data_IF_648070720625
#
_entry.id   IF_648070720625
#
_cell.length_a   1.000
_cell.length_b   1.000
_cell.length_c   1.000
_cell.angle_alpha   90.00
_cell.angle_beta   90.00
_cell.angle_gamma   90.00
#
_symmetry.space_group_name_H-M   'P 1'
#
loop_
_entity.id
_entity.type
_entity.pdbx_description
1 polymer ?
#
# COMPACT_ATOMS: atom_id res chain seq x y z
N UNK A 1 -3.18 33.57 5.09
CA UNK A 1 -4.19 32.73 5.28
C UNK A 1 -4.38 32.14 3.22
N UNK A 2 -4.46 30.87 3.00
CA UNK A 2 -3.95 30.92 1.87
C UNK A 2 -4.73 31.68 0.55
N UNK A 3 -5.59 32.07 1.23
CA UNK A 3 -6.59 33.49 0.55
C UNK A 3 -5.79 34.52 0.28
N UNK A 4 -4.70 34.88 0.83
CA UNK A 4 -4.04 36.40 0.77
C UNK A 4 -3.04 36.05 -0.46
N UNK A 5 -2.43 34.72 -0.50
CA UNK A 5 -1.24 34.43 -1.84
C UNK A 5 -1.80 34.16 -2.69
N UNK A 6 -3.50 34.02 -3.23
CA UNK A 6 -3.86 34.02 -4.66
C UNK A 6 -4.45 35.29 -5.22
N UNK A 7 -4.03 36.41 -4.42
CA UNK A 7 -4.27 37.78 -5.01
C UNK A 7 -4.00 38.21 -5.82
N UNK A 8 -2.48 37.60 -6.03
CA UNK A 8 -1.49 38.36 -6.89
C UNK A 8 -0.78 36.77 -7.73
N UNK A 9 -1.69 36.57 -8.39
CA UNK A 9 -0.85 35.69 -9.99
C UNK A 9 -0.59 36.85 -10.64
N UNK A 10 0.31 37.25 -10.64
CA UNK A 10 0.64 38.07 -12.10
C UNK A 10 1.39 37.34 -13.17
N UNK A 11 1.44 37.62 -14.24
CA UNK A 11 1.59 37.30 -15.08
C UNK A 11 1.21 35.57 -15.75
N UNK A 12 0.82 35.34 -16.75
CA UNK A 12 0.02 34.22 -17.27
C UNK A 12 1.51 32.85 -17.14
N UNK A 13 2.68 33.34 -16.86
CA UNK A 13 4.14 32.61 -16.73
C UNK A 13 3.95 31.64 -15.41
N UNK A 14 3.37 32.56 -14.14
CA UNK A 14 3.43 31.98 -12.79
C UNK A 14 2.23 30.76 -12.71
N UNK A 15 1.47 31.05 -13.66
CA UNK A 15 0.06 30.46 -13.76
C UNK A 15 0.30 28.79 -14.02
N UNK A 16 1.07 29.14 -15.36
CA UNK A 16 1.58 28.07 -16.14
C UNK A 16 2.67 27.08 -15.04
N UNK A 17 3.33 27.88 -14.65
CA UNK A 17 4.88 26.93 -13.80
C UNK A 17 3.76 26.52 -12.27
N UNK A 18 2.66 26.92 -11.44
CA UNK A 18 1.92 26.25 -10.51
C UNK A 18 1.47 25.37 -10.61
N UNK A 19 0.68 25.19 -12.02
CA UNK A 19 -0.14 23.97 -13.14
C UNK A 19 0.91 23.08 -13.31
N UNK A 20 2.08 23.11 -13.74
CA UNK A 20 3.23 22.23 -13.87
C UNK A 20 3.21 21.80 -12.48
N UNK A 21 3.81 22.31 -11.41
CA UNK A 21 4.11 21.89 -10.24
C UNK A 21 3.37 20.90 -9.76
N UNK A 22 1.89 21.29 -9.73
CA UNK A 22 0.80 20.95 -9.11
C UNK A 22 0.62 19.41 -10.25
N UNK A 23 0.99 19.23 -11.47
CA UNK A 23 0.60 18.15 -12.14
C UNK A 23 2.09 17.16 -11.91
N UNK A 24 2.92 17.21 -11.35
CA UNK A 24 4.01 16.76 -11.18
C UNK A 24 4.00 16.19 -9.39
N UNK A 25 3.22 16.74 -8.74
CA UNK A 25 2.86 16.13 -7.27
C UNK A 25 2.03 15.91 -7.15
N UNK A 26 0.86 15.73 -8.26
CA UNK A 26 -0.13 14.75 -8.44
C UNK A 26 0.69 13.11 -9.09
N UNK A 27 1.12 13.20 -10.29
CA UNK A 27 1.97 12.16 -10.61
C UNK A 27 2.69 11.41 -9.72
N UNK A 28 3.39 12.27 -8.72
CA UNK A 28 4.22 11.12 -7.77
C UNK A 28 3.79 10.56 -6.51
N UNK A 29 2.21 11.32 -6.33
CA UNK A 29 1.46 11.19 -5.23
C UNK A 29 0.76 9.57 -5.99
N UNK A 30 0.17 9.66 -6.96
CA UNK A 30 -0.55 8.71 -7.94
C UNK A 30 0.37 7.33 -8.23
N UNK A 31 2.05 7.64 -8.58
CA UNK A 31 2.95 6.52 -8.79
C UNK A 31 3.43 5.57 -6.79
N UNK A 32 3.49 7.04 -6.04
CA UNK A 32 3.39 6.36 -4.88
C UNK A 32 2.30 5.71 -4.42
N UNK A 33 1.39 5.68 -4.29
CA UNK A 33 -0.31 4.80 -4.25
C UNK A 33 -0.40 3.81 -4.36
N UNK A 34 0.02 4.04 -6.01
CA UNK A 34 0.01 2.35 -6.90
C UNK A 34 0.99 1.20 -5.91
N UNK A 35 2.28 2.38 -5.86
CA UNK A 35 3.53 1.15 -5.41
C UNK A 35 2.94 0.45 -4.17
N UNK A 36 2.10 1.18 -3.37
CA UNK A 36 1.99 0.85 -1.68
C UNK A 36 0.81 -0.25 -2.13
N UNK A 37 -0.54 0.17 -2.82
CA UNK A 37 -1.29 -0.68 -2.95
C UNK A 37 -1.19 -2.11 -3.32
N UNK A 38 0.05 -2.18 -4.24
CA UNK A 38 0.43 -3.28 -4.58
C UNK A 38 1.15 -4.07 -3.71
N UNK A 39 1.90 -3.04 -2.66
CA UNK A 39 2.42 -4.29 -1.41
C UNK A 39 1.23 -4.69 -0.59
N UNK A 40 0.58 -3.73 -0.41
CA UNK A 40 -0.32 -4.46 0.37
C UNK A 40 -0.90 -5.98 -0.45
N UNK A 41 -1.61 -5.76 -1.56
CA UNK A 41 -1.92 -6.78 -1.86
C UNK A 41 -1.13 -7.68 -1.84
N UNK A 42 0.07 -7.56 -2.40
CA UNK A 42 0.94 -8.87 -2.69
C UNK A 42 1.03 -9.63 -1.00
N UNK A 43 1.16 -9.10 0.50
CA UNK A 43 0.82 -9.33 1.99
C UNK A 43 -0.48 -10.04 1.76
N UNK A 44 -1.30 -9.28 1.75
CA UNK A 44 -2.75 -9.80 1.75
C UNK A 44 -2.97 -11.56 0.85
N UNK A 45 -2.64 -11.27 0.10
CA UNK A 45 -2.41 -12.83 -0.59
C UNK A 45 -1.05 -13.53 -0.19
N UNK A 46 -0.45 -13.47 0.56
CA UNK A 46 0.42 -14.61 1.24
C UNK A 46 -0.25 -14.74 2.49
N UNK A 47 -1.42 -13.82 3.22
CA UNK A 47 -1.72 -13.95 4.73
C UNK A 47 -3.26 -14.76 3.86
N UNK A 48 -3.75 -14.79 3.01
CA UNK A 48 -5.22 -15.73 2.30
C UNK A 48 -4.45 -16.89 2.15
N UNK A 49 -3.19 -17.14 1.58
CA UNK A 49 -2.41 -18.32 1.21
C UNK A 49 -2.42 -19.23 2.22
N UNK A 50 -1.29 -18.27 3.31
CA UNK A 50 -1.36 -18.64 4.55
C UNK A 50 -3.11 -20.00 4.89
N UNK A 51 -4.19 -19.05 5.45
CA UNK A 51 -5.48 -19.13 5.81
C UNK A 51 -5.92 -20.54 5.84
N UNK A 52 -5.67 -20.29 4.00
CA UNK A 52 -6.10 -21.47 3.13
C UNK A 52 -5.13 -23.11 3.22
N UNK A 53 -3.78 -23.08 3.59
CA UNK A 53 -3.51 -24.22 3.85
C UNK A 53 -3.56 -24.57 5.10
N UNK A 54 -4.03 -23.38 6.25
CA UNK A 54 -3.87 -23.71 7.36
C UNK A 54 -5.60 -24.96 7.45
N UNK A 55 -6.35 -24.54 7.02
CA UNK A 55 -7.77 -25.19 6.69
C UNK A 55 -7.54 -26.71 6.25
N UNK A 56 -6.34 -26.68 5.20
CA UNK A 56 -6.06 -27.82 4.86
C UNK A 56 -5.45 -29.14 5.71
N UNK A 57 -4.93 -28.09 6.63
CA UNK A 57 -4.26 -28.74 7.94
C UNK A 57 -2.76 -29.45 7.61
N UNK A 58 -2.31 -28.21 7.19
CA UNK A 58 -1.34 -28.46 6.28
C UNK A 58 -0.18 -27.74 7.48
N UNK A 59 1.33 -28.23 8.23
CA UNK A 59 1.90 -27.52 8.94
C UNK A 59 2.80 -26.24 8.70
N UNK A 60 2.94 -25.98 9.98
CA UNK A 60 3.82 -24.24 10.19
C UNK A 60 4.98 -24.29 9.32
N UNK A 61 5.69 -24.87 8.90
CA UNK A 61 7.10 -25.09 8.38
C UNK A 61 6.86 -25.49 7.12
N UNK A 62 5.67 -26.04 6.50
CA UNK A 62 5.39 -26.08 5.61
C UNK A 62 4.38 -24.20 4.44
N UNK A 63 3.96 -24.32 5.63
CA UNK A 63 3.17 -22.79 5.31
C UNK A 63 4.33 -21.81 5.06
N UNK A 64 5.11 -21.17 6.26
CA UNK A 64 6.08 -20.72 5.95
C UNK A 64 7.04 -20.89 4.46
N UNK A 65 7.28 -21.98 4.20
CA UNK A 65 8.17 -22.15 3.07
C UNK A 65 6.94 -21.66 1.46
N UNK A 66 5.91 -21.63 1.93
CA UNK A 66 5.11 -21.59 0.53
C UNK A 66 5.04 -20.28 0.58
N UNK A 67 4.45 -19.89 1.70
CA UNK A 67 4.14 -17.82 1.88
C UNK A 67 5.20 -17.31 2.02
N UNK A 68 6.27 -17.39 2.58
CA UNK A 68 7.08 -16.66 2.85
C UNK A 68 6.74 -16.12 4.20
N UNK A 69 5.71 -16.38 4.73
CA UNK A 69 5.39 -15.86 6.01
C UNK A 69 6.54 -16.37 7.62
N UNK A 70 7.01 -15.49 8.40
CA UNK A 70 7.30 -15.96 9.33
C UNK A 70 6.49 -17.14 10.20
N UNK A 71 6.81 -17.84 11.60
CA UNK A 71 6.49 -18.64 12.21
C UNK A 71 5.71 -17.63 13.27
N UNK A 72 5.94 -16.26 13.41
CA UNK A 72 5.54 -15.24 14.33
C UNK A 72 4.19 -15.19 13.74
N UNK A 73 4.21 -14.62 12.23
CA UNK A 73 3.16 -14.44 11.19
C UNK A 73 1.82 -15.46 11.26
N UNK A 74 2.51 -16.55 11.38
CA UNK A 74 1.52 -17.68 11.05
C UNK A 74 0.94 -18.43 11.98
N UNK A 75 1.64 -17.72 13.59
CA UNK A 75 0.80 -18.07 15.03
C UNK A 75 0.15 -17.02 15.15
N UNK A 76 -0.17 -15.35 14.51
CA UNK A 76 -1.17 -14.75 14.96
C UNK A 76 -2.01 -15.20 13.68
N UNK A 77 -1.84 -15.23 12.36
CA UNK A 77 -2.90 -15.89 11.93
C UNK A 77 -3.77 -16.62 12.28
N UNK A 78 -3.36 -17.96 12.52
CA UNK A 78 -4.07 -18.75 13.48
C UNK A 78 -5.01 -18.37 14.76
N UNK A 79 -4.26 -17.70 15.59
CA UNK A 79 -5.15 -17.13 16.31
C UNK A 79 -6.22 -16.42 16.17
N UNK A 80 -6.33 -15.23 15.01
CA UNK A 80 -7.11 -14.39 14.58
C UNK A 80 -8.52 -15.28 13.73
N UNK A 81 -7.93 -16.53 13.18
CA UNK A 81 -8.91 -17.32 12.01
C UNK A 81 -9.11 -18.24 12.63
N UNK A 82 -8.87 -19.07 13.65
CA UNK A 82 -9.53 -20.23 14.17
C UNK A 82 -10.51 -20.03 15.72
N UNK A 83 -11.00 -18.98 16.21
CA UNK A 83 -11.73 -18.94 16.76
C UNK A 83 -12.93 -19.72 16.94
#
# INVERSE_FOLDING_TARGET
>A
ALLGRLKEVRSGEEAEEVATNFERMLDRWLEKTKWEGREEGRVEERKATAVRLMAEGMDDAFIARVTGLSFDEIALLRREHMK
#
